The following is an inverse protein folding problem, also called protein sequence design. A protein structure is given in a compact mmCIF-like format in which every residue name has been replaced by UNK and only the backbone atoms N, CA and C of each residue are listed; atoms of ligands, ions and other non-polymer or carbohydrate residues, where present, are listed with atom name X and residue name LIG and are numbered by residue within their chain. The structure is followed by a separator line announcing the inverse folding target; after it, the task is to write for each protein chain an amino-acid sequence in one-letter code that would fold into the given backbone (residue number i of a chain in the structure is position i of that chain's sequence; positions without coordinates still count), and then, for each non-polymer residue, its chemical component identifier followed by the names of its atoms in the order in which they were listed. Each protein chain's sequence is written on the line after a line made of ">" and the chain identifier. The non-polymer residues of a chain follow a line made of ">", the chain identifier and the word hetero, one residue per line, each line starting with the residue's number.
data_IF_007792840933
#
_entry.id   IF_007792840933
#
_cell.length_a   1.000
_cell.length_b   1.000
_cell.length_c   1.000
_cell.angle_alpha   90.00
_cell.angle_beta   90.00
_cell.angle_gamma   90.00
#
_symmetry.space_group_name_H-M   'P 1'
#
loop_
_entity.id
_entity.type
_entity.pdbx_description
1 polymer ?
#
# COMPACT_ATOMS: atom_id res chain seq x y z
N UNK A 1 10.34 2.93 44.99
CA UNK A 1 8.73 3.22 44.36
C UNK A 1 8.21 2.62 43.58
N UNK A 2 7.51 1.44 43.95
CA UNK A 2 6.84 0.82 43.13
C UNK A 2 5.21 1.24 43.07
N UNK A 3 4.95 1.81 41.78
CA UNK A 3 3.61 2.04 41.74
C UNK A 3 2.82 1.12 41.14
N UNK A 4 2.11 0.86 42.23
CA UNK A 4 0.63 -0.45 42.05
C UNK A 4 -0.56 0.28 41.16
N UNK A 5 -0.33 0.28 39.56
CA UNK A 5 -1.31 0.27 38.76
C UNK A 5 -2.38 -0.32 39.10
N UNK A 6 -3.69 -0.13 39.93
CA UNK A 6 -4.98 -0.53 40.75
C UNK A 6 -5.85 -0.32 38.98
N UNK A 7 -5.88 -1.42 38.11
CA UNK A 7 -6.94 -1.42 37.04
C UNK A 7 -8.19 -1.94 37.43
N UNK A 8 -9.14 -0.78 37.94
CA UNK A 8 -10.69 -0.71 37.71
C UNK A 8 -11.12 -1.49 36.76
N UNK A 9 -11.13 -2.31 35.81
CA UNK A 9 -12.06 -3.15 35.01
C UNK A 9 -13.26 -3.00 35.70
N UNK A 10 -13.80 -1.56 34.88
CA UNK A 10 -15.63 -1.57 35.21
C UNK A 10 -15.99 -2.75 34.14
N UNK A 11 -16.59 -3.44 34.92
CA UNK A 11 -17.65 -4.54 34.20
C UNK A 11 -18.90 -4.15 34.15
N UNK A 12 -18.82 -2.86 32.79
CA UNK A 12 -20.61 -2.93 32.30
C UNK A 12 -21.09 -3.67 32.58
N UNK A 13 -21.43 -4.75 33.44
CA UNK A 13 -22.81 -5.36 33.29
C UNK A 13 -23.93 -5.22 32.76
N UNK A 14 -24.13 -5.81 31.99
CA UNK A 14 -25.58 -5.85 31.23
C UNK A 14 -26.51 -6.05 31.39
N UNK A 15 -26.83 -5.21 32.38
CA UNK A 15 -28.36 -5.31 33.16
C UNK A 15 -29.56 -4.89 31.73
N UNK A 16 -30.00 -6.64 31.04
CA UNK A 16 -31.02 -6.62 30.83
C UNK A 16 -32.37 -6.74 31.52
N UNK A 17 -32.81 -5.14 31.94
CA UNK A 17 -33.92 -5.01 32.29
C UNK A 17 -34.43 -4.61 30.79
N UNK A 18 -35.09 -4.92 30.44
CA UNK A 18 -35.99 -4.27 29.44
C UNK A 18 -36.77 -3.10 29.72
N UNK A 19 -35.62 -2.53 29.66
CA UNK A 19 -36.59 -0.88 30.19
C UNK A 19 -37.54 -0.31 28.93
N UNK A 20 -38.73 -0.40 28.98
CA UNK A 20 -39.25 0.14 28.13
C UNK A 20 -39.16 1.52 27.02
N UNK A 21 -38.36 1.12 25.70
CA UNK A 21 -38.18 2.25 24.94
C UNK A 21 -38.78 3.31 24.83
N UNK A 22 -38.66 4.62 25.19
CA UNK A 22 -39.53 6.06 25.48
C UNK A 22 -40.38 6.25 24.42
N UNK A 23 -40.49 5.39 22.62
CA UNK A 23 -41.35 5.09 21.56
C UNK A 23 -42.37 4.35 22.24
N UNK A 24 -41.97 2.91 23.15
CA UNK A 24 -43.40 2.40 23.47
C UNK A 24 -44.56 2.28 24.58
N UNK A 25 -43.59 3.62 25.39
CA UNK A 25 -43.60 4.64 26.70
C UNK A 25 -45.10 5.35 25.77
N UNK A 26 -44.58 6.27 24.86
CA UNK A 26 -45.29 7.53 24.00
C UNK A 26 -46.31 6.52 23.69
N UNK A 27 -46.35 5.20 22.43
CA UNK A 27 -47.26 4.57 22.22
C UNK A 27 -48.51 4.30 23.21
N UNK A 28 -47.88 3.88 24.03
CA UNK A 28 -48.88 3.21 25.46
C UNK A 28 -49.25 4.20 25.58
N UNK A 29 -49.03 5.25 25.69
CA UNK A 29 -49.85 6.64 26.30
C UNK A 29 -51.06 7.16 25.72
N UNK A 30 -50.80 7.01 24.30
CA UNK A 30 -51.83 7.11 23.33
C UNK A 30 -52.79 6.91 23.26
N UNK A 31 -52.61 4.98 23.28
CA UNK A 31 -53.56 4.26 23.47
C UNK A 31 -54.55 4.90 24.39
N UNK A 32 -53.95 4.98 25.75
CA UNK A 32 -54.96 5.07 27.04
C UNK A 32 -55.39 6.42 26.99
N UNK A 33 -54.77 7.57 25.82
CA UNK A 33 -55.81 8.94 25.40
C UNK A 33 -56.99 8.52 24.45
N UNK A 34 -56.52 7.24 23.53
CA UNK A 34 -57.91 7.43 22.45
C UNK A 34 -58.90 6.12 22.72
N UNK A 35 -58.12 5.40 23.91
CA UNK A 35 -59.31 4.62 24.63
C UNK A 35 -60.09 5.35 25.62
N UNK A 36 -59.71 6.28 26.39
CA UNK A 36 -60.34 7.17 27.27
C UNK A 36 -60.97 7.90 26.47
N UNK A 37 -60.87 8.55 25.49
CA UNK A 37 -61.76 9.32 24.43
C UNK A 37 -63.07 8.58 23.93
N UNK A 38 -62.59 7.46 23.48
CA UNK A 38 -63.57 6.58 22.80
C UNK A 38 -64.91 6.59 23.60
N UNK A 39 -64.18 6.24 25.10
CA UNK A 39 -65.10 6.01 26.16
C UNK A 39 -66.42 7.27 26.13
N UNK A 40 -65.22 8.46 26.51
CA UNK A 40 -66.29 9.65 26.92
C UNK A 40 -67.02 9.81 25.45
N UNK A 41 -67.03 9.62 24.59
CA UNK A 41 -67.88 9.60 23.84
C UNK A 41 -68.98 8.72 23.40
N UNK A 42 -68.68 7.24 23.48
CA UNK A 42 -70.12 6.87 23.60
C UNK A 42 -71.07 6.71 25.03
N UNK A 43 -70.29 7.14 26.00
CA UNK A 43 -71.04 7.67 27.48
C UNK A 43 -71.83 8.60 27.02
N UNK A 44 -71.35 9.84 26.22
CA UNK A 44 -72.20 10.85 25.60
C UNK A 44 -73.30 10.58 24.80
N UNK A 45 -72.73 10.07 24.01
CA UNK A 45 -74.05 9.17 22.78
C UNK A 45 -75.22 8.24 23.54
N UNK A 46 -74.45 7.65 24.82
CA UNK A 46 -75.46 6.64 25.36
C UNK A 46 -75.38 6.94 26.89
N UNK A 47 -75.82 7.62 27.67
CA UNK A 47 -75.82 7.94 28.76
C UNK A 47 -76.52 6.91 29.89
N UNK A 48 -77.58 5.99 29.34
CA UNK A 48 -77.92 4.89 30.05
C UNK A 48 -76.87 4.03 30.04
N UNK A 49 -75.72 3.37 29.27
CA UNK A 49 -74.91 2.39 29.39
C UNK A 49 -73.70 2.78 29.85
N UNK A 50 -73.95 2.88 31.32
CA UNK A 50 -72.45 3.10 31.88
C UNK A 50 -72.06 2.25 32.79
N UNK A 51 -71.63 1.53 32.09
CA UNK A 51 -70.79 0.63 32.64
C UNK A 51 -69.45 0.91 32.85
N UNK A 52 -69.13 0.56 34.22
CA UNK A 52 -66.87 0.86 34.44
C UNK A 52 -66.16 0.31 33.64
N UNK A 53 -65.27 0.92 33.27
CA UNK A 53 -64.28 0.18 32.52
C UNK A 53 -62.99 0.60 33.31
N UNK A 54 -61.94 -0.41 33.34
CA UNK A 54 -60.74 -0.30 33.56
C UNK A 54 -59.79 0.19 32.01
N UNK A 55 -59.35 1.23 31.93
CA UNK A 55 -58.10 1.45 31.18
C UNK A 55 -56.65 1.20 32.01
N UNK A 56 -56.02 0.54 30.91
CA UNK A 56 -54.35 0.44 31.65
C UNK A 56 -53.65 0.85 30.73
N UNK A 57 -52.85 1.84 31.47
CA UNK A 57 -51.87 2.01 30.00
C UNK A 57 -50.62 0.75 30.80
N UNK A 58 -50.21 -0.12 30.22
CA UNK A 58 -49.60 -1.23 30.32
C UNK A 58 -47.89 -0.75 30.74
N UNK A 59 -47.16 0.47 29.85
CA UNK A 59 -46.24 0.83 30.16
C UNK A 59 -45.69 1.44 31.44
N UNK A 60 -46.34 2.22 31.76
CA UNK A 60 -46.54 2.94 33.56
C UNK A 60 -47.07 2.16 34.77
N UNK A 61 -47.82 0.98 34.40
CA UNK A 61 -48.57 0.48 35.37
C UNK A 61 -49.63 1.50 36.05
N UNK A 62 -49.88 2.57 35.39
CA UNK A 62 -51.26 3.50 35.77
C UNK A 62 -52.58 2.63 35.05
N UNK A 63 -53.62 2.66 36.23
CA UNK A 63 -55.08 2.56 35.54
C UNK A 63 -55.76 3.29 35.62
N UNK A 64 -56.63 3.74 35.08
CA UNK A 64 -57.82 4.54 35.45
C UNK A 64 -58.93 3.54 35.83
N UNK A 65 -59.68 4.17 36.64
CA UNK A 65 -60.87 2.82 36.36
C UNK A 65 -62.17 4.04 36.22
N UNK A 66 -63.04 4.20 35.63
CA UNK A 66 -64.03 5.24 34.74
C UNK A 66 -65.09 5.02 35.18
N UNK A 67 -66.14 5.69 35.90
CA UNK A 67 -67.45 5.55 35.95
C UNK A 67 -68.12 6.40 35.19
N UNK A 68 -67.75 7.48 36.03
CA UNK A 68 -68.74 8.99 35.61
C UNK A 68 -67.80 9.94 34.40
N UNK A 69 -68.51 10.83 33.54
CA UNK A 69 -67.88 11.84 32.98
C UNK A 69 -66.84 12.47 33.51
N UNK A 70 -67.16 13.10 34.67
CA UNK A 70 -66.31 13.77 35.25
C UNK A 70 -64.86 12.76 35.87
N UNK A 71 -64.78 12.03 35.89
CA UNK A 71 -63.98 11.03 36.18
C UNK A 71 -63.32 10.92 34.94
N UNK A 72 -63.65 10.52 33.75
CA UNK A 72 -63.18 10.79 32.56
C UNK A 72 -62.26 11.77 32.05
N UNK A 73 -62.96 12.89 32.06
CA UNK A 73 -62.19 14.42 32.08
C UNK A 73 -60.70 14.30 33.29
N UNK A 74 -61.31 13.86 34.57
CA UNK A 74 -60.14 13.85 35.38
C UNK A 74 -58.79 12.64 34.74
N UNK A 75 -59.21 11.71 34.19
CA UNK A 75 -58.12 10.62 34.24
C UNK A 75 -57.39 10.92 32.65
N UNK A 76 -58.28 11.41 31.58
CA UNK A 76 -57.58 12.43 30.51
C UNK A 76 -56.91 13.64 30.79
N UNK A 77 -57.22 14.40 31.51
CA UNK A 77 -56.31 15.36 31.88
C UNK A 77 -54.83 14.43 32.57
N UNK A 78 -55.18 13.60 33.32
CA UNK A 78 -54.01 12.62 34.01
C UNK A 78 -53.44 12.01 32.88
N UNK A 79 -53.38 11.88 32.25
CA UNK A 79 -52.96 11.32 30.47
C UNK A 79 -52.19 12.26 29.81
N UNK A 80 -52.83 13.53 29.90
CA UNK A 80 -52.14 14.72 29.10
C UNK A 80 -50.76 14.72 29.82
N UNK A 81 -50.99 14.96 31.31
CA UNK A 81 -49.78 15.75 32.27
C UNK A 81 -48.56 14.31 32.05
N UNK A 82 -49.22 13.12 31.91
CA UNK A 82 -47.79 12.02 31.83
C UNK A 82 -47.52 11.96 30.61
N UNK A 83 -48.44 12.79 29.30
CA UNK A 83 -47.88 11.91 27.88
C UNK A 83 -47.04 13.26 27.96
N UNK A 84 -46.98 14.63 28.62
CA UNK A 84 -46.48 16.40 28.47
C UNK A 84 -44.86 15.44 29.31
N UNK A 85 -44.81 14.88 30.44
CA UNK A 85 -43.83 14.38 30.84
C UNK A 85 -42.88 13.61 29.85
N UNK A 86 -43.34 12.43 29.42
CA UNK A 86 -42.84 11.73 28.45
C UNK A 86 -42.21 12.34 27.20
N UNK A 87 -43.02 13.32 26.62
CA UNK A 87 -42.38 14.07 25.47
C UNK A 87 -41.04 14.90 25.81
N UNK A 88 -41.36 15.27 27.41
CA UNK A 88 -39.62 16.08 27.97
C UNK A 88 -38.64 15.04 28.21
N UNK A 89 -39.01 14.05 28.16
CA UNK A 89 -37.93 12.91 28.69
C UNK A 89 -37.23 12.84 27.36
N UNK A 90 -38.58 12.17 26.09
CA UNK A 90 -38.01 11.99 24.59
C UNK A 90 -37.29 13.11 23.96
N UNK A 91 -37.58 14.37 24.29
CA UNK A 91 -36.28 15.53 24.23
C UNK A 91 -35.42 15.42 24.72
N UNK A 92 -35.27 15.26 26.15
CA UNK A 92 -33.73 15.44 26.78
C UNK A 92 -32.83 13.80 25.78
N UNK A 93 -33.85 12.86 25.75
CA UNK A 93 -32.87 11.82 24.92
C UNK A 93 -32.46 12.40 23.76
N UNK A 94 -33.12 12.84 23.00
CA UNK A 94 -32.81 13.44 21.45
C UNK A 94 -31.57 14.30 21.72
N UNK A 95 -31.29 15.36 22.68
CA UNK A 95 -30.38 15.90 22.98
C UNK A 95 -29.10 14.78 23.29
N UNK A 96 -29.60 14.60 24.30
CA UNK A 96 -28.28 13.67 24.42
C UNK A 96 -27.70 12.77 23.47
N UNK A 97 -28.70 11.70 22.37
CA UNK A 97 -28.37 11.20 21.60
C UNK A 97 -27.26 11.92 20.63
N UNK A 98 -27.50 13.12 20.38
CA UNK A 98 -26.74 14.02 19.15
C UNK A 98 -25.63 14.73 19.74
N UNK A 99 -25.54 14.16 21.34
CA UNK A 99 -23.91 14.42 22.45
C UNK A 99 -23.28 13.14 21.84
N UNK A 100 -23.80 12.44 22.30
CA UNK A 100 -23.18 11.22 22.30
C UNK A 100 -22.61 10.77 20.73
N UNK A 101 -23.36 10.98 19.82
CA UNK A 101 -22.63 10.49 18.11
C UNK A 101 -21.47 11.82 17.92
N UNK A 102 -21.81 13.06 18.47
CA UNK A 102 -20.71 14.05 18.24
C UNK A 102 -19.03 13.94 19.25
N UNK A 103 -19.29 13.16 20.65
CA UNK A 103 -18.34 12.60 21.08
C UNK A 103 -17.92 11.24 20.85
N UNK A 104 -18.57 10.30 20.13
CA UNK A 104 -18.52 9.16 19.31
C UNK A 104 -17.18 9.82 18.02
N UNK A 105 -17.76 10.57 17.31
CA UNK A 105 -17.02 11.51 16.06
C UNK A 105 -15.62 11.88 16.48
N UNK A 106 -15.96 12.74 17.64
CA UNK A 106 -14.47 13.19 18.20
C UNK A 106 -13.39 11.79 18.27
N UNK A 107 -13.94 10.78 19.05
CA UNK A 107 -13.72 9.69 19.63
C UNK A 107 -12.93 9.23 18.20
N UNK A 108 -13.43 8.76 17.28
CA UNK A 108 -13.26 7.81 16.15
C UNK A 108 -12.03 9.38 15.51
N UNK A 109 -11.99 10.52 15.40
CA UNK A 109 -11.21 11.20 14.58
C UNK A 109 -9.62 11.26 15.57
N UNK A 110 -9.76 11.05 16.95
CA UNK A 110 -8.71 10.74 17.91
C UNK A 110 -8.07 9.15 17.41
N UNK A 111 -8.77 8.58 17.49
CA UNK A 111 -8.30 7.25 17.29
C UNK A 111 -7.92 7.33 15.61
N UNK A 112 -8.06 7.89 14.72
CA UNK A 112 -7.33 7.70 13.29
C UNK A 112 -6.43 8.67 13.85
N UNK A 113 -6.04 9.63 14.43
CA UNK A 113 -4.54 10.34 14.17
C UNK A 113 -4.01 9.53 15.42
N UNK A 114 -4.18 8.97 15.90
CA UNK A 114 -3.37 7.96 16.99
C UNK A 114 -2.84 7.39 15.92
N UNK A 115 -3.25 6.11 15.10
CA UNK A 115 -2.79 5.68 13.98
C UNK A 115 -2.30 5.92 13.12
N UNK A 116 -2.55 6.84 12.90
CA UNK A 116 -1.85 7.45 11.43
C UNK A 116 -0.21 7.69 12.67
N UNK A 117 -0.44 8.47 14.12
CA UNK A 117 0.93 8.77 14.38
C UNK A 117 1.59 7.28 14.07
N UNK A 118 0.83 6.60 14.85
CA UNK A 118 1.90 5.40 14.98
C UNK A 118 2.90 4.47 13.88
N UNK A 119 1.54 4.95 12.77
CA UNK A 119 2.42 4.12 11.13
C UNK A 119 3.69 5.14 10.98
N UNK A 120 3.58 6.64 11.11
CA UNK A 120 4.57 7.20 11.09
C UNK A 120 5.59 7.23 11.54
N UNK A 121 5.53 6.79 13.01
CA UNK A 121 6.46 6.42 14.09
C UNK A 121 7.28 4.94 13.70
N UNK A 122 6.62 3.86 12.59
CA UNK A 122 7.15 2.64 12.48
C UNK A 122 7.99 2.93 11.03
N UNK A 123 7.46 3.67 10.38
CA UNK A 123 8.26 3.90 8.97
C UNK A 123 9.36 4.48 9.58
N UNK A 124 9.39 5.75 10.38
CA UNK A 124 10.77 6.67 11.04
C UNK A 124 11.53 5.28 11.44
N UNK A 125 11.22 3.99 12.38
CA UNK A 125 12.07 3.46 12.62
C UNK A 125 12.72 2.31 12.13
N UNK A 126 11.63 2.07 10.99
CA UNK A 126 12.53 1.55 9.64
C UNK A 126 13.33 2.16 9.07
N UNK A 127 13.00 3.11 8.27
CA UNK A 127 14.07 3.68 8.16
C UNK A 127 15.42 4.21 9.04
N UNK A 128 15.40 4.74 9.97
CA UNK A 128 16.27 4.40 11.05
C UNK A 128 17.02 3.17 10.89
N UNK A 129 16.88 2.31 10.90
CA UNK A 129 17.24 0.79 11.19
C UNK A 129 18.10 0.12 10.16
N UNK A 130 16.99 1.22 8.99
CA UNK A 130 18.43 0.74 7.55
C UNK A 130 19.44 1.30 7.05
N UNK A 131 19.09 2.92 7.75
CA UNK A 131 20.56 3.80 7.96
C UNK A 131 21.41 3.06 8.77
N UNK A 132 21.47 2.48 10.21
CA UNK A 132 21.81 2.47 10.83
C UNK A 132 22.78 0.48 10.43
N UNK A 133 22.10 0.03 9.75
CA UNK A 133 22.53 -1.30 8.69
C UNK A 133 23.27 -1.01 8.06
N UNK A 134 23.21 0.49 7.06
CA UNK A 134 24.18 0.52 6.06
C UNK A 134 25.36 1.71 6.98
N UNK A 135 25.15 1.42 7.52
CA UNK A 135 26.59 2.36 8.52
C UNK A 135 27.24 1.46 8.97
N UNK A 136 26.56 0.66 9.39
CA UNK A 136 27.86 -1.09 9.97
C UNK A 136 28.46 -1.43 9.10
N UNK A 137 27.32 -1.85 7.94
CA UNK A 137 28.35 -1.97 6.57
C UNK A 137 29.28 -1.58 5.89
N UNK A 138 29.27 -0.13 5.87
CA UNK A 138 30.34 1.41 6.10
C UNK A 138 31.58 0.68 6.73
N UNK A 139 31.01 0.98 7.62
CA UNK A 139 32.72 0.90 9.13
C UNK A 139 33.03 -0.78 8.76
N UNK A 140 32.31 -2.09 9.10
CA UNK A 140 33.00 -3.16 8.23
C UNK A 140 33.50 -2.94 6.92
N UNK A 141 33.41 -2.18 6.25
CA UNK A 141 33.94 -2.08 4.46
C UNK A 141 35.54 -0.91 5.37
N UNK A 142 35.20 -0.59 5.66
CA UNK A 142 36.57 0.44 6.29
C UNK A 142 37.93 -0.38 7.58
N UNK A 143 36.61 -0.89 8.05
CA UNK A 143 37.97 -2.14 8.92
C UNK A 143 38.21 -2.65 7.99
N UNK A 144 37.57 -3.51 6.87
CA UNK A 144 38.70 -4.54 6.07
C UNK A 144 39.33 -3.77 5.09
N UNK A 145 39.22 -2.48 4.96
CA UNK A 145 40.54 -1.53 4.16
C UNK A 145 41.77 -1.70 4.66
N UNK A 146 41.25 -1.11 6.03
CA UNK A 146 42.21 -0.93 6.73
C UNK A 146 43.19 -2.34 7.13
N UNK A 147 42.95 -2.85 7.58
CA UNK A 147 43.50 -4.43 7.97
C UNK A 147 44.01 -4.92 6.49
N UNK A 148 43.37 -4.59 5.41
CA UNK A 148 44.06 -4.56 4.09
C UNK A 148 44.31 -3.94 3.28
N UNK A 149 45.40 -2.61 3.69
CA UNK A 149 45.76 -1.71 2.76
C UNK A 149 46.52 -2.30 1.79
N UNK A 150 45.96 -1.71 0.62
CA UNK A 150 46.74 -2.17 -1.18
C UNK A 150 47.88 -1.24 -1.04
N UNK A 151 48.94 -1.61 -1.49
CA UNK A 151 50.36 -0.92 -1.58
C UNK A 151 50.19 0.04 -2.67
N UNK A 152 50.39 1.40 -2.45
CA UNK A 152 50.87 2.28 -3.31
C UNK A 152 51.06 1.96 -5.30
N UNK A 153 52.56 0.86 -4.62
CA UNK A 153 52.88 0.24 -6.11
C UNK A 153 51.90 -0.25 -6.93
N UNK A 154 50.90 -1.52 -6.55
CA UNK A 154 49.95 -2.47 -6.71
C UNK A 154 48.91 -1.63 -7.31
N UNK A 155 48.59 -0.76 -6.40
CA UNK A 155 47.44 0.08 -6.93
C UNK A 155 47.81 1.39 -8.48
N UNK A 156 48.87 1.59 -8.53
CA UNK A 156 49.49 2.44 -9.55
C UNK A 156 49.84 1.81 -10.92
N UNK A 157 50.55 0.70 -10.71
CA UNK A 157 50.87 -0.05 -11.91
C UNK A 157 49.16 -1.42 -12.63
N UNK A 158 48.19 -0.97 -11.38
CA UNK A 158 46.97 -1.84 -12.18
C UNK A 158 46.31 -0.57 -12.56
N UNK A 159 46.38 0.67 -12.07
CA UNK A 159 45.84 2.03 -12.74
C UNK A 159 46.33 2.46 -14.16
N UNK A 160 47.89 2.41 -14.46
CA UNK A 160 48.82 2.14 -15.56
C UNK A 160 48.22 0.95 -16.53
N UNK A 161 48.16 -0.27 -16.06
CA UNK A 161 47.21 -1.01 -16.96
C UNK A 161 45.56 -0.57 -17.38
N UNK A 162 44.97 -0.40 -16.15
CA UNK A 162 43.76 0.03 -16.57
C UNK A 162 43.67 1.44 -18.13
N UNK A 163 44.40 2.43 -17.67
CA UNK A 163 44.67 3.45 -18.19
C UNK A 163 45.01 3.11 -20.00
N UNK A 164 45.47 2.21 -20.11
CA UNK A 164 45.44 1.62 -21.89
C UNK A 164 44.06 1.21 -22.74
N UNK A 165 43.59 0.57 -21.48
CA UNK A 165 42.28 0.01 -22.11
C UNK A 165 40.83 1.21 -21.92
N UNK A 166 41.18 2.11 -21.17
CA UNK A 166 40.32 3.50 -20.58
C UNK A 166 40.46 4.69 -21.32
N UNK A 167 41.57 4.90 -21.55
CA UNK A 167 42.24 6.32 -21.82
C UNK A 167 41.81 6.23 -23.19
N UNK A 168 41.14 7.30 -23.70
CA UNK A 168 40.46 7.45 -25.24
C UNK A 168 41.80 7.88 -25.56
N UNK A 169 41.86 7.04 -27.29
CA UNK A 169 42.71 7.20 -28.13
C UNK A 169 43.25 8.44 -28.32
N UNK A 170 44.32 9.12 -28.12
CA UNK A 170 45.00 10.30 -28.83
C UNK A 170 44.21 11.06 -29.89
N UNK A 171 43.52 12.03 -29.38
CA UNK A 171 42.41 12.62 -30.90
C UNK A 171 41.40 12.33 -30.91
N UNK A 172 40.62 11.35 -29.73
CA UNK A 172 39.43 10.84 -29.43
C UNK A 172 38.44 12.45 -28.86
N UNK A 173 37.77 13.19 -29.92
CA UNK A 173 37.01 14.38 -29.48
C UNK A 173 35.83 13.93 -28.74
N UNK A 174 35.52 13.57 -27.58
CA UNK A 174 34.18 13.67 -26.98
C UNK A 174 33.41 14.28 -27.44
N UNK A 175 32.38 13.89 -28.21
CA UNK A 175 31.73 14.45 -28.62
C UNK A 175 30.92 15.40 -27.07
N UNK A 176 30.76 17.02 -27.53
CA UNK A 176 30.45 17.90 -26.67
C UNK A 176 28.98 17.45 -26.78
N UNK A 177 28.40 17.02 -25.65
CA UNK A 177 27.38 16.90 -24.85
C UNK A 177 27.26 18.08 -24.72
N UNK A 178 26.70 18.88 -25.27
CA UNK A 178 26.31 20.40 -24.82
C UNK A 178 25.96 20.25 -23.53
N UNK A 179 26.71 20.84 -22.49
CA UNK A 179 26.15 21.25 -21.65
C UNK A 179 24.71 21.47 -20.52
N UNK A 180 24.53 20.30 -20.59
CA UNK A 180 23.00 19.87 -19.89
C UNK A 180 23.20 20.14 -18.27
N UNK A 181 24.48 20.30 -17.66
CA UNK A 181 24.90 19.90 -16.41
C UNK A 181 25.67 21.25 -16.05
N UNK A 182 26.51 22.16 -17.02
CA UNK A 182 26.56 23.12 -17.14
C UNK A 182 25.73 24.69 -17.14
N UNK A 183 24.52 24.27 -17.58
CA UNK A 183 23.01 25.32 -18.02
C UNK A 183 22.19 25.51 -16.55
N UNK A 184 22.39 24.51 -15.46
CA UNK A 184 22.07 24.49 -14.62
C UNK A 184 22.25 25.63 -13.15
N UNK A 185 23.45 26.33 -13.86
CA UNK A 185 24.43 26.69 -12.36
C UNK A 185 25.16 28.56 -13.28
N UNK A 186 24.50 29.46 -13.66
CA UNK A 186 25.28 30.63 -13.90
C UNK A 186 24.22 31.35 -14.83
N UNK A 187 23.58 31.93 -13.86
CA UNK A 187 23.15 33.42 -14.67
C UNK A 187 24.01 34.42 -14.31
N UNK A 188 24.89 34.79 -15.90
CA UNK A 188 26.15 35.43 -15.31
C UNK A 188 26.37 35.97 -16.52
N UNK A 189 25.51 37.15 -16.84
CA UNK A 189 25.61 38.76 -17.79
C UNK A 189 27.07 38.56 -18.44
N UNK A 190 27.74 38.32 -19.15
CA UNK A 190 28.36 39.68 -20.03
C UNK A 190 29.04 38.82 -21.29
N UNK A 191 29.29 39.95 -22.54
CA UNK A 191 30.01 39.84 -23.56
C UNK A 191 31.45 39.63 -23.93
N UNK A 192 31.66 39.15 -25.11
CA UNK A 192 32.90 39.19 -25.55
C UNK A 192 32.84 38.24 -27.05
N UNK A 193 32.65 38.84 -28.26
CA UNK A 193 33.80 38.64 -28.92
C UNK A 193 33.92 37.15 -29.90
N UNK A 194 33.40 37.18 -31.06
CA UNK A 194 33.03 36.41 -32.26
C UNK A 194 34.67 36.36 -32.82
N UNK A 195 34.90 34.95 -32.99
CA UNK A 195 35.70 34.55 -33.77
C UNK A 195 35.22 33.55 -34.70
N UNK A 196 35.29 33.83 -35.99
CA UNK A 196 34.90 33.29 -37.09
C UNK A 196 35.59 31.62 -37.88
N UNK A 197 35.60 30.81 -38.19
CA UNK A 197 36.31 29.90 -38.90
C UNK A 197 35.59 29.40 -39.88
N UNK A 198 35.51 29.62 -40.66
CA UNK A 198 34.74 28.79 -41.70
C UNK A 198 35.90 27.72 -42.69
N UNK A 199 35.14 26.78 -42.98
CA UNK A 199 35.62 25.95 -44.42
C UNK A 199 35.93 24.68 -43.08
N UNK A 200 34.99 23.41 -43.52
CA UNK A 200 35.52 22.28 -44.23
C UNK A 200 33.84 21.61 -44.42
N UNK A 201 33.30 21.58 -45.31
CA UNK A 201 31.90 20.58 -45.85
C UNK A 201 32.73 19.02 -45.71
N UNK A 202 31.85 18.90 -44.57
CA UNK A 202 32.05 17.09 -44.29
C UNK A 202 30.73 16.43 -44.34
N UNK A 203 29.70 15.72 -45.35
CA UNK A 203 28.77 15.64 -45.40
C UNK A 203 28.19 14.95 -44.25
N UNK A 204 26.86 15.24 -44.05
CA UNK A 204 25.89 14.74 -42.98
C UNK A 204 25.79 13.04 -43.32
N UNK A 205 26.01 12.28 -42.56
CA UNK A 205 25.99 10.82 -42.45
C UNK A 205 24.64 10.98 -43.02
N UNK A 206 24.62 10.27 -43.75
CA UNK A 206 23.45 9.95 -44.19
C UNK A 206 22.76 8.71 -42.96
N UNK A 207 21.59 8.91 -42.58
CA UNK A 207 20.96 8.55 -41.13
C UNK A 207 20.39 7.56 -42.45
N UNK A 208 20.68 6.23 -42.73
CA UNK A 208 20.18 5.20 -43.04
C UNK A 208 19.43 4.67 -41.89
N UNK A 209 18.21 5.00 -42.31
CA UNK A 209 16.86 4.62 -41.13
C UNK A 209 16.54 2.99 -41.55
N UNK A 210 17.68 2.20 -41.04
CA UNK A 210 17.28 0.75 -41.26
C UNK A 210 16.26 0.60 -40.12
N UNK A 211 14.77 -0.42 -40.74
CA UNK A 211 13.56 -0.57 -40.47
C UNK A 211 13.55 -1.00 -38.45
N UNK A 212 12.18 -0.73 -38.21
CA UNK A 212 11.95 -0.95 -36.90
C UNK A 212 12.43 -2.00 -36.09
N UNK A 213 12.76 -3.05 -37.33
CA UNK A 213 13.57 -4.13 -36.41
C UNK A 213 14.86 -5.15 -36.37
N UNK A 214 15.48 -3.69 -36.87
CA UNK A 214 16.91 -3.75 -36.85
C UNK A 214 17.12 -3.69 -35.44
N UNK A 215 18.57 -4.59 -35.36
CA UNK A 215 18.82 -5.42 -34.34
C UNK A 215 19.61 -4.24 -33.53
N UNK A 216 18.87 -3.59 -31.95
CA UNK A 216 19.35 -2.30 -31.42
C UNK A 216 20.86 -1.92 -30.99
N UNK A 217 21.47 -3.80 -31.01
CA UNK A 217 22.57 -4.00 -30.89
C UNK A 217 23.70 -3.33 -32.08
N UNK A 218 23.23 -3.53 -32.85
CA UNK A 218 24.07 -3.18 -34.43
C UNK A 218 24.21 -1.78 -34.11
N UNK A 219 23.36 -0.99 -33.92
CA UNK A 219 23.84 0.81 -33.73
C UNK A 219 24.34 1.00 -32.62
N UNK A 220 24.71 0.47 -31.64
CA UNK A 220 25.51 0.55 -30.53
C UNK A 220 27.12 0.29 -31.06
N UNK A 221 27.13 -1.14 -32.07
CA UNK A 221 28.43 -1.09 -32.49
C UNK A 221 28.81 -0.04 -33.80
N UNK A 222 27.52 0.12 -34.50
CA UNK A 222 28.16 1.52 -35.57
C UNK A 222 29.19 2.80 -34.54
N UNK A 223 28.54 2.91 -33.87
CA UNK A 223 29.34 4.42 -33.23
C UNK A 223 31.10 3.85 -32.99
N UNK A 224 31.17 2.70 -33.02
CA UNK A 224 32.53 2.40 -33.12
C UNK A 224 33.22 2.16 -34.17
N UNK A 225 33.02 2.05 -35.35
CA UNK A 225 33.04 2.66 -36.71
C UNK A 225 32.91 3.26 -37.67
N UNK A 226 33.79 4.60 -37.01
CA UNK A 226 33.96 5.72 -37.98
C UNK A 226 35.06 5.50 -39.63
N UNK A 227 34.46 5.41 -40.45
CA UNK A 227 35.78 5.04 -41.74
C UNK A 227 36.03 6.30 -41.86
N UNK A 228 36.22 7.25 -41.50
CA UNK A 228 37.19 8.78 -41.52
C UNK A 228 38.24 8.55 -40.73
N UNK A 229 37.68 8.06 -39.63
CA UNK A 229 39.22 8.21 -38.65
C UNK A 229 40.07 6.75 -38.46
N UNK A 230 41.19 7.02 -39.31
CA UNK A 230 42.27 5.86 -39.24
C UNK A 230 43.16 5.63 -38.06
N UNK A 231 42.16 5.24 -37.26
CA UNK A 231 42.74 4.73 -35.48
C UNK A 231 41.26 3.48 -35.08
N UNK A 232 41.03 2.34 -35.28
CA UNK A 232 40.21 1.85 -34.56
C UNK A 232 41.00 1.59 -33.10
N UNK A 233 40.23 1.50 -32.24
CA UNK A 233 40.82 1.53 -30.96
C UNK A 233 41.57 0.44 -30.72
N UNK A 234 43.04 0.00 -30.65
CA UNK A 234 43.54 -1.30 -30.85
C UNK A 234 43.38 -2.51 -30.38
N UNK A 235 42.60 -2.53 -28.96
CA UNK A 235 41.32 -3.41 -28.62
C UNK A 235 40.23 -3.15 -28.26
N UNK A 236 39.17 -3.85 -28.25
CA UNK A 236 37.93 -3.72 -27.91
C UNK A 236 37.76 -3.46 -26.09
N UNK A 237 36.41 -2.91 -25.68
CA UNK A 237 36.24 -2.94 -24.27
C UNK A 237 35.75 -4.14 -23.69
N UNK A 238 36.05 -5.30 -24.28
CA UNK A 238 35.47 -6.89 -24.01
C UNK A 238 36.71 -7.92 -24.63
N UNK A 239 36.92 -8.79 -24.52
CA UNK A 239 37.83 -10.10 -24.84
C UNK A 239 37.38 -10.25 -26.21
N UNK A 240 38.44 -10.18 -27.34
CA UNK A 240 37.74 -10.37 -29.03
C UNK A 240 37.50 -11.77 -29.16
N UNK A 241 36.96 -12.11 -29.72
CA UNK A 241 36.35 -13.56 -30.29
C UNK A 241 37.85 -14.26 -30.37
N UNK A 242 38.50 -14.03 -31.03
CA UNK A 242 39.48 -14.81 -30.93
C UNK A 242 40.62 -14.89 -29.78
N UNK A 243 40.23 -13.94 -28.67
CA UNK A 243 41.05 -14.12 -27.73
C UNK A 243 40.31 -15.24 -26.81
N UNK A 244 38.98 -15.08 -26.74
CA UNK A 244 38.29 -15.87 -26.02
C UNK A 244 37.97 -17.10 -26.96
N UNK A 245 37.73 -17.28 -27.85
CA UNK A 245 38.44 -18.93 -28.61
C UNK A 245 40.05 -19.90 -28.71
N UNK A 246 41.53 -18.64 -28.19
CA UNK A 246 42.62 -19.13 -28.25
C UNK A 246 42.73 -18.89 -26.24
N UNK A 247 41.55 -19.12 -25.43
CA UNK A 247 42.02 -18.76 -24.15
C UNK A 247 41.51 -20.15 -23.41
N UNK A 248 42.68 -20.42 -22.71
CA UNK A 248 43.21 -21.71 -21.94
C UNK A 248 41.91 -22.60 -22.07
N UNK A 249 40.90 -21.88 -21.42
CA UNK A 249 39.75 -22.93 -21.50
C UNK A 249 39.03 -23.73 -22.64
N UNK A 250 39.08 -22.93 -23.70
CA UNK A 250 38.84 -23.76 -24.86
C UNK A 250 39.64 -24.63 -25.54
N UNK A 251 41.25 -24.47 -25.27
CA UNK A 251 42.26 -24.74 -25.33
C UNK A 251 42.47 -26.25 -24.50
N UNK A 252 42.05 -26.01 -23.79
CA UNK A 252 42.00 -27.67 -22.81
C UNK A 252 40.63 -28.45 -23.22
N UNK A 253 39.51 -27.98 -23.94
CA UNK A 253 38.53 -28.86 -24.01
C UNK A 253 38.66 -29.08 -25.39
N UNK A 254 39.61 -28.69 -26.46
CA UNK A 254 39.81 -29.19 -27.66
C UNK A 254 41.06 -29.97 -27.62
N UNK A 255 41.96 -30.01 -26.33
CA UNK A 255 43.00 -31.06 -26.21
C UNK A 255 42.62 -31.85 -25.30
N UNK A 256 42.08 -31.89 -25.02
CA UNK A 256 41.14 -33.33 -24.15
C UNK A 256 40.40 -34.17 -24.83
N UNK A 257 39.99 -33.89 -26.30
CA UNK A 257 39.81 -35.19 -26.85
C UNK A 257 38.06 -35.04 -26.68
N UNK A 258 37.02 -34.31 -27.06
CA UNK A 258 36.00 -34.90 -27.32
C UNK A 258 35.16 -35.95 -28.54
N UNK A 259 34.91 -36.86 -28.32
CA UNK A 259 34.46 -37.80 -29.72
C UNK A 259 33.13 -37.07 -29.98
N UNK A 260 32.96 -36.48 -30.35
CA UNK A 260 31.29 -35.62 -31.04
C UNK A 260 31.50 -36.30 -32.36
N UNK A 261 31.46 -37.49 -32.68
CA UNK A 261 30.50 -37.91 -34.06
C UNK A 261 30.40 -39.30 -34.05
N UNK A 262 29.28 -40.01 -33.84
CA UNK A 262 28.87 -41.12 -34.46
C UNK A 262 27.51 -41.81 -34.12
N UNK A 263 26.61 -41.38 -34.95
CA UNK A 263 25.63 -42.31 -35.10
C UNK A 263 24.08 -42.40 -33.76
N UNK A 264 22.71 -42.59 -34.26
CA UNK A 264 21.81 -43.21 -33.32
C UNK A 264 21.75 -44.91 -33.50
N UNK A 265 21.83 -45.71 -32.28
CA UNK A 265 21.35 -47.59 -32.85
C UNK A 265 20.21 -47.49 -31.45
N UNK A 266 19.20 -47.26 -31.95
CA UNK A 266 17.72 -48.37 -31.43
C UNK A 266 18.24 -49.70 -31.17
N UNK A 267 17.80 -50.17 -29.88
CA UNK A 267 17.19 -50.80 -29.13
C UNK A 267 17.58 -51.37 -27.96
N UNK A 268 16.26 -51.55 -27.16
CA UNK A 268 16.07 -52.18 -25.99
C UNK A 268 17.23 -52.49 -25.10
N UNK A 269 16.64 -52.00 -23.63
CA UNK A 269 16.45 -52.83 -22.23
C UNK A 269 15.47 -52.56 -21.47
N UNK A 270 14.59 -53.16 -20.87
CA UNK A 270 13.26 -53.15 -19.96
C UNK A 270 14.05 -52.90 -18.59
N UNK A 271 13.88 -52.55 -17.54
CA UNK A 271 13.72 -52.48 -16.25
C UNK A 271 14.80 -51.34 -15.03
N UNK A 272 14.51 -50.74 -14.85
CA UNK A 272 14.78 -50.23 -13.52
C UNK A 272 14.24 -48.76 -13.23
N UNK A 273 13.13 -48.69 -12.23
CA UNK A 273 12.76 -47.89 -11.40
C UNK A 273 12.34 -45.99 -11.59
N UNK A 274 10.93 -46.00 -11.34
CA UNK A 274 10.32 -44.60 -11.18
C UNK A 274 10.63 -43.73 -10.20
N UNK A 275 11.61 -42.60 -10.74
CA UNK A 275 11.94 -41.84 -9.75
C UNK A 275 10.80 -40.75 -10.27
N UNK A 276 10.00 -40.13 -9.39
CA UNK A 276 9.29 -38.70 -9.71
C UNK A 276 10.01 -38.02 -10.49
N UNK A 277 9.24 -37.65 -11.82
CA UNK A 277 9.76 -36.45 -12.59
C UNK A 277 9.39 -35.01 -11.11
N UNK A 278 10.41 -34.54 -10.93
CA UNK A 278 10.05 -33.16 -10.38
C UNK A 278 9.36 -32.44 -11.57
N UNK A 279 8.29 -31.99 -11.67
CA UNK A 279 7.69 -31.19 -12.65
C UNK A 279 7.58 -30.27 -12.30
N UNK A 280 8.74 -29.63 -12.97
CA UNK A 280 8.96 -28.06 -12.63
C UNK A 280 7.88 -26.96 -13.05
N UNK A 281 6.95 -27.81 -14.02
CA UNK A 281 5.99 -26.78 -14.22
C UNK A 281 4.75 -26.71 -12.85
N UNK A 282 4.78 -27.83 -12.24
CA UNK A 282 3.64 -27.70 -11.37
C UNK A 282 3.50 -26.81 -10.08
N UNK A 283 5.36 -26.49 -10.03
CA UNK A 283 5.97 -25.99 -8.90
C UNK A 283 5.90 -24.27 -8.98
N UNK A 284 5.34 -24.25 -9.86
CA UNK A 284 4.97 -22.44 -10.47
C UNK A 284 3.92 -21.88 -10.53
N UNK A 285 3.06 -23.10 -11.01
CA UNK A 285 1.34 -22.96 -10.73
C UNK A 285 0.81 -22.85 -9.17
N UNK A 286 2.04 -23.43 -8.11
CA UNK A 286 1.26 -23.39 -6.69
C UNK A 286 1.66 -21.80 -6.32
N UNK A 287 2.77 -21.34 -6.78
CA UNK A 287 3.23 -20.24 -6.57
C UNK A 287 2.22 -18.92 -6.80
N UNK A 288 1.56 -19.43 -7.74
CA UNK A 288 0.82 -18.31 -8.55
C UNK A 288 -0.22 -17.91 -8.13
N UNK A 289 -0.87 -19.47 -7.28
CA UNK A 289 -2.03 -19.59 -6.80
C UNK A 289 -1.62 -19.27 -5.31
N UNK A 290 -1.03 -19.35 -4.79
CA UNK A 290 -0.40 -18.45 -3.50
C UNK A 290 -0.72 -16.77 -3.62
N UNK A 291 0.41 -16.30 -4.44
CA UNK A 291 0.33 -14.99 -5.00
C UNK A 291 -1.19 -13.97 -5.13
N UNK A 292 -2.22 -15.11 -5.66
CA UNK A 292 -3.35 -14.88 -6.12
C UNK A 292 -4.48 -14.82 -4.96
N UNK A 293 -4.48 -16.10 -3.96
CA UNK A 293 -5.29 -15.32 -2.55
C UNK A 293 -4.50 -14.58 -1.47
N UNK A 294 -3.62 -14.29 -1.65
CA UNK A 294 -2.68 -12.88 -0.70
C UNK A 294 -3.72 -11.74 -1.61
N UNK A 295 -4.39 -11.58 -2.51
CA UNK A 295 -4.68 -10.72 -3.06
C UNK A 295 -6.66 -10.33 -2.79
N UNK A 296 -6.33 -11.81 -3.05
CA UNK A 296 -8.51 -11.87 -2.67
C UNK A 296 -8.91 -11.17 -1.05
N UNK A 297 -7.51 -11.48 0.07
CA UNK A 297 -8.06 -11.78 1.18
C UNK A 297 -7.76 -9.83 1.79
N UNK A 298 -6.75 -9.23 0.53
CA UNK A 298 -7.20 -7.69 0.75
C UNK A 298 -7.93 -7.20 0.90
N UNK A 299 -9.10 -7.74 -0.24
CA UNK A 299 -10.08 -6.79 -1.04
C UNK A 299 -11.53 -6.99 -0.23
N UNK A 300 -11.05 -8.39 0.32
CA UNK A 300 -12.32 -9.34 1.36
C UNK A 300 -12.77 -8.01 2.51
N UNK A 301 -11.61 -7.47 3.49
CA UNK A 301 -11.78 -6.84 4.62
C UNK A 301 -12.51 -5.38 3.99
N UNK A 302 -12.54 -4.69 3.30
CA UNK A 302 -13.27 -3.31 2.40
C UNK A 302 -14.53 -3.29 2.55
N UNK A 303 -15.53 -4.50 2.32
CA UNK A 303 -16.91 -4.50 2.00
C UNK A 303 -18.09 -4.75 3.25
N UNK A 304 -17.82 -4.54 4.33
CA UNK A 304 -18.56 -4.61 4.81
C UNK A 304 -19.10 -3.45 6.44
N UNK A 305 -18.89 -2.05 5.50
CA UNK A 305 -19.51 -0.29 6.53
C UNK A 305 -20.61 -0.02 5.77
N UNK A 306 -21.17 -0.28 5.45
CA UNK A 306 -23.03 0.14 5.28
C UNK A 306 -24.07 -0.53 5.91
#
# INVERSE_FOLDING_TARGET
>A
MQAAATASASNVGASSSTEATTSSLLLSTLGAYTDLTKQLFSLIENPSASKSKTIADASSGKTWNVNDITGILSALQDVDQLFSSRIQIAHQHAINQSRIEKLQAQAKRKDRETRQAILELSQIQSELSEITRLSEDEVASIERAEKQPIGHTTLLAYAQRLARYTSAPPGYKLPQVASASAAAAGQGKESGEAVKSEGADGQAAEQISLGPDYNQYAKRAAAYYDPAIPCMPQEMPFPSDAMMRQGILNSQEMLNGAPMAEQPADEMMEDQDELPAHDFAASYSHLREQQQQHQDDEDAFDLDLN
#
